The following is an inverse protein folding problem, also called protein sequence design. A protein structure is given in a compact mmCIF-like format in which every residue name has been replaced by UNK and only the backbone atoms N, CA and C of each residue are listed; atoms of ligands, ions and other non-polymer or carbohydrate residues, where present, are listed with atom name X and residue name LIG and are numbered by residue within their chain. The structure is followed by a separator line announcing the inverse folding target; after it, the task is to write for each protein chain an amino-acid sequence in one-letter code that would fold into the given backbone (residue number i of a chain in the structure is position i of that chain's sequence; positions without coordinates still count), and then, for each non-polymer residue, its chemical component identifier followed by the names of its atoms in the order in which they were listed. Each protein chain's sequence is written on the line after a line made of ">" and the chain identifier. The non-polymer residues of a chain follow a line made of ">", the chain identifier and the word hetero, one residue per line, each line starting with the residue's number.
data_IF_254998950942
#
_entry.id   IF_254998950942
#
_cell.length_a   1.000
_cell.length_b   1.000
_cell.length_c   1.000
_cell.angle_alpha   90.00
_cell.angle_beta   90.00
_cell.angle_gamma   90.00
#
_symmetry.space_group_name_H-M   'P 1'
#
loop_
_entity.id
_entity.type
_entity.pdbx_description
1 polymer ?
#
# COMPACT_ATOMS: atom_id res chain seq x y z
N UNK A 1 3.98 6.01 -22.87
CA UNK A 1 4.21 4.73 -22.41
C UNK A 1 3.78 4.37 -20.71
N UNK A 2 2.56 3.33 -20.55
CA UNK A 2 2.36 3.46 -19.21
C UNK A 2 3.44 2.79 -18.53
N UNK A 3 4.24 3.31 -17.78
CA UNK A 3 5.32 2.47 -17.05
C UNK A 3 4.60 1.16 -16.27
N UNK A 4 5.68 0.11 -16.49
CA UNK A 4 5.50 -1.44 -16.03
C UNK A 4 5.31 -1.07 -14.62
N UNK A 5 4.20 -1.08 -14.23
CA UNK A 5 3.41 -1.70 -12.45
C UNK A 5 4.15 -2.68 -12.37
N UNK A 6 4.40 -2.61 -11.00
CA UNK A 6 4.98 -3.44 -10.12
C UNK A 6 4.44 -3.64 -8.76
N UNK A 7 3.13 -4.34 -9.14
CA UNK A 7 2.24 -4.98 -7.88
C UNK A 7 2.86 -5.67 -6.44
N UNK A 8 2.49 -5.19 -5.47
CA UNK A 8 3.13 -5.28 -3.92
C UNK A 8 3.92 -4.37 -3.26
N UNK A 9 3.86 -4.67 -2.13
CA UNK A 9 4.41 -4.15 -1.36
C UNK A 9 5.74 -4.34 -0.31
N UNK A 10 6.51 -5.66 -0.50
CA UNK A 10 7.44 -6.56 0.10
C UNK A 10 8.88 -5.71 -1.33
N UNK A 11 8.76 -5.04 -2.36
CA UNK A 11 9.80 -4.58 -2.89
C UNK A 11 9.72 -2.67 -2.99
N UNK A 12 8.93 -2.43 -2.06
CA UNK A 12 8.78 -0.87 -2.14
C UNK A 12 9.99 -0.29 -1.28
N UNK A 13 10.70 1.04 -1.72
CA UNK A 13 12.24 1.30 -0.48
C UNK A 13 11.55 1.91 0.35
N UNK A 14 10.75 1.28 1.56
CA UNK A 14 10.04 1.76 2.50
C UNK A 14 10.94 1.36 3.77
N UNK A 15 11.19 2.13 4.98
CA UNK A 15 11.70 1.80 6.44
C UNK A 15 11.11 0.50 6.58
N UNK A 16 10.13 0.25 6.52
CA UNK A 16 9.64 -1.17 7.17
C UNK A 16 9.82 -2.92 6.33
N UNK A 17 10.57 -2.57 5.01
CA UNK A 17 10.90 -3.37 4.30
C UNK A 17 12.43 -3.45 4.89
N UNK A 18 13.41 -2.95 5.48
CA UNK A 18 14.70 -2.88 6.13
C UNK A 18 14.48 -3.65 7.12
N UNK A 19 15.36 -4.86 6.64
CA UNK A 19 15.54 -6.26 7.65
C UNK A 19 16.07 -5.74 9.08
N UNK A 20 17.05 -4.62 8.89
CA UNK A 20 17.62 -4.23 10.53
C UNK A 20 16.59 -3.56 10.94
N UNK A 21 15.37 -3.15 10.82
CA UNK A 21 14.28 -2.24 11.57
C UNK A 21 13.77 -3.08 12.51
N UNK A 22 14.28 -2.33 13.51
CA UNK A 22 13.43 -2.58 15.25
C UNK A 22 12.28 -3.45 15.13
N UNK A 23 11.62 -3.96 15.74
CA UNK A 23 10.66 -5.16 16.21
C UNK A 23 9.68 -4.72 16.81
N UNK A 24 10.09 -3.68 17.74
CA UNK A 24 9.19 -2.72 18.52
C UNK A 24 8.75 -1.38 17.86
N UNK A 25 9.59 -1.20 16.99
CA UNK A 25 8.93 -0.27 16.57
C UNK A 25 7.67 -0.57 15.17
N UNK A 26 7.97 -1.75 14.89
CA UNK A 26 7.05 -2.16 14.18
C UNK A 26 5.80 -2.36 14.46
N UNK A 27 5.92 -3.08 15.92
CA UNK A 27 4.82 -3.59 16.83
C UNK A 27 4.14 -2.29 17.19
N UNK A 28 4.87 -1.06 17.27
CA UNK A 28 4.07 0.11 17.51
C UNK A 28 3.18 0.49 16.53
N UNK A 29 3.65 1.05 15.36
CA UNK A 29 3.34 1.39 13.82
C UNK A 29 2.28 0.17 14.01
N UNK A 30 1.77 -0.84 14.23
CA UNK A 30 0.98 -1.88 14.00
C UNK A 30 -0.23 -1.37 14.53
N UNK A 31 -0.22 -1.43 15.65
CA UNK A 31 -0.67 -1.22 16.67
C UNK A 31 -1.65 0.63 16.55
N UNK A 32 -1.25 1.03 16.37
CA UNK A 32 -1.13 2.75 15.82
C UNK A 32 -2.56 2.59 14.63
N UNK A 33 -2.06 1.82 13.01
CA UNK A 33 -3.02 1.32 12.19
C UNK A 33 -3.88 0.75 12.20
N UNK A 34 -3.56 -0.20 13.21
CA UNK A 34 -4.94 -1.07 13.89
C UNK A 34 -6.05 -0.45 14.21
N UNK A 35 -5.50 0.61 15.19
CA UNK A 35 -6.17 1.22 16.10
C UNK A 35 -7.20 2.85 15.04
N UNK A 36 -6.55 2.82 14.16
CA UNK A 36 -7.13 4.11 13.13
C UNK A 36 -8.13 3.42 11.95
N UNK A 37 -7.58 2.24 11.80
CA UNK A 37 -8.99 1.04 10.87
C UNK A 37 -10.20 0.89 11.89
N UNK A 38 -9.92 0.54 12.87
CA UNK A 38 -11.04 0.11 13.88
C UNK A 38 -11.92 1.48 14.20
N UNK A 39 -11.65 2.66 14.28
CA UNK A 39 -11.75 3.83 14.57
C UNK A 39 -12.48 4.34 13.43
N UNK A 40 -12.27 4.11 11.98
CA UNK A 40 -12.65 4.45 11.23
C UNK A 40 -12.75 3.39 9.55
N UNK A 41 -13.71 3.05 9.68
CA UNK A 41 -14.39 1.45 8.66
C UNK A 41 -14.71 2.14 7.65
N UNK A 42 -15.07 1.30 6.65
CA UNK A 42 -15.88 1.71 5.46
C UNK A 42 -15.23 2.37 5.04
N UNK A 43 -14.14 2.85 4.38
CA UNK A 43 -13.51 3.55 3.73
C UNK A 43 -13.02 3.16 2.31
N UNK A 44 -12.52 3.92 1.29
CA UNK A 44 -11.91 3.19 -0.07
C UNK A 44 -10.85 2.86 0.45
N UNK A 45 -9.52 3.31 1.03
CA UNK A 45 -8.48 3.13 1.52
C UNK A 45 -8.44 1.86 2.29
N UNK A 46 -9.41 1.51 3.01
CA UNK A 46 -9.45 -0.03 3.56
C UNK A 46 -8.29 -1.31 3.07
N UNK A 47 -8.53 -1.42 2.42
CA UNK A 47 -7.56 -1.95 2.04
C UNK A 47 -6.25 -1.95 1.35
N UNK A 48 -6.03 -0.80 0.81
CA UNK A 48 -4.65 -0.17 1.04
C UNK A 48 -4.03 -0.30 2.54
N UNK A 49 -4.97 -0.09 3.69
CA UNK A 49 -4.55 -0.45 4.95
C UNK A 49 -4.03 -1.46 5.59
N UNK A 50 -5.16 -2.44 5.23
CA UNK A 50 -4.86 -3.69 5.30
C UNK A 50 -3.79 -4.31 4.83
N UNK A 51 -3.34 -4.21 3.60
CA UNK A 51 -2.17 -4.51 2.77
C UNK A 51 -1.09 -4.16 3.50
N UNK A 52 -0.79 -2.50 4.09
CA UNK A 52 0.24 -2.54 5.39
C UNK A 52 -0.25 -3.15 6.25
N UNK A 53 -1.18 -3.92 7.03
CA UNK A 53 -0.94 -4.26 8.04
C UNK A 53 -0.63 -5.56 7.83
N UNK A 54 -1.05 -6.36 6.91
CA UNK A 54 -0.80 -7.54 6.28
C UNK A 54 1.42 -7.24 6.23
N UNK A 55 1.88 -6.59 5.45
CA UNK A 55 2.85 -6.35 5.55
C UNK A 55 4.30 -6.05 6.57
N UNK A 56 3.42 -5.26 7.77
CA UNK A 56 3.69 -5.17 9.17
C UNK A 56 3.92 -6.70 9.76
N UNK A 57 2.58 -7.30 9.69
CA UNK A 57 2.89 -8.91 10.17
C UNK A 57 3.63 -9.63 9.64
N UNK A 58 3.96 -9.93 8.49
CA UNK A 58 5.05 -10.74 8.25
C UNK A 58 6.59 -10.28 8.52
N UNK A 59 6.82 -8.75 8.68
CA UNK A 59 8.14 -7.95 9.48
C UNK A 59 7.96 -8.57 10.60
N UNK A 60 6.90 -9.15 11.31
CA UNK A 60 7.28 -9.59 12.76
C UNK A 60 7.31 -10.87 13.03
N UNK A 61 6.93 -11.60 11.44
CA UNK A 61 7.03 -13.12 11.40
C UNK A 61 5.79 -14.00 11.82
N UNK A 62 4.75 -13.00 11.76
CA UNK A 62 3.29 -13.88 12.09
C UNK A 62 2.79 -13.89 10.88
N UNK A 63 3.29 -14.87 9.73
CA UNK A 63 3.05 -15.23 8.96
C UNK A 63 2.02 -15.61 8.37
N UNK A 64 0.81 -16.30 9.18
CA UNK A 64 -0.65 -17.08 9.17
C UNK A 64 -1.28 -15.76 9.68
N UNK A 65 -0.99 -14.43 10.13
CA UNK A 65 -2.15 -13.32 10.57
C UNK A 65 -1.95 -12.64 9.07
N UNK A 66 -0.66 -12.59 8.33
CA UNK A 66 -0.64 -11.91 7.39
C UNK A 66 -1.09 -12.31 6.00
N UNK A 67 -1.36 -13.62 6.40
CA UNK A 67 -2.20 -14.76 5.15
C UNK A 67 -3.42 -14.29 5.11
N UNK A 68 -3.95 -14.50 6.70
CA UNK A 68 -5.22 -14.12 6.72
C UNK A 68 -5.88 -12.60 6.50
N UNK A 69 -4.86 -11.81 6.45
CA UNK A 69 -5.02 -10.29 6.11
C UNK A 69 -5.62 -10.16 4.48
N UNK A 70 -4.06 -10.60 4.05
CA UNK A 70 -3.89 -10.58 2.31
C UNK A 70 -5.36 -11.18 1.97
N UNK A 71 -5.95 -12.71 2.69
CA UNK A 71 -7.15 -13.28 1.93
C UNK A 71 -8.84 -12.42 1.97
N UNK A 72 -8.28 -12.01 3.34
CA UNK A 72 -9.48 -10.88 3.78
C UNK A 72 -9.65 -9.64 2.55
N UNK A 73 -9.01 -9.30 2.05
CA UNK A 73 -8.79 -8.28 0.70
C UNK A 73 -9.13 -9.40 -0.14
N UNK A 74 -8.36 -10.10 -0.90
CA UNK A 74 -8.98 -11.26 -1.85
C UNK A 74 -10.26 -11.81 -2.18
N UNK A 75 -11.11 -11.89 -0.61
CA UNK A 75 -12.38 -12.65 -0.60
C UNK A 75 -13.16 -11.65 -1.08
N UNK A 76 -12.90 -10.00 -0.89
CA UNK A 76 -14.19 -8.59 -1.26
C UNK A 76 -13.39 -8.03 -2.44
N UNK A 77 -12.24 -8.10 -2.60
CA UNK A 77 -11.83 -7.84 -4.13
C UNK A 77 -10.98 -9.41 -4.62
N UNK A 78 -10.99 -9.82 -5.33
CA UNK A 78 -10.30 -11.19 -5.67
C UNK A 78 -9.36 -10.37 -7.19
N UNK A 79 -9.17 -9.05 -7.35
CA UNK A 79 -8.78 -8.61 -8.75
C UNK A 79 -7.44 -7.79 -8.19
N UNK A 80 -7.34 -7.25 -6.86
CA UNK A 80 -6.39 -6.64 -5.98
C UNK A 80 -4.90 -6.94 -6.12
N UNK A 81 -4.05 -6.30 -7.24
CA UNK A 81 -3.01 -6.29 -7.80
C UNK A 81 -1.79 -6.56 -6.41
N UNK A 82 -2.03 -5.59 -5.41
CA UNK A 82 -1.24 -6.12 -4.32
C UNK A 82 -1.02 -7.01 -3.70
N UNK A 83 -2.61 -7.64 -3.35
CA UNK A 83 -2.62 -8.68 -1.96
C UNK A 83 -2.43 -9.88 -3.04
N UNK A 84 -2.48 -10.00 -4.35
CA UNK A 84 -2.40 -10.95 -5.09
C UNK A 84 -0.77 -10.86 -4.84
N UNK A 85 0.42 -10.14 -5.37
CA UNK A 85 1.48 -10.19 -5.30
C UNK A 85 2.02 -10.45 -3.82
N UNK A 86 1.60 -9.98 -2.73
CA UNK A 86 1.86 -9.81 -1.52
C UNK A 86 1.41 -11.75 -0.75
N UNK A 87 0.39 -12.19 -1.69
CA UNK A 87 0.28 -13.43 -0.99
C UNK A 87 1.16 -13.94 -1.85
N UNK A 88 1.34 -13.90 -3.26
CA UNK A 88 2.75 -14.76 -3.93
C UNK A 88 4.17 -14.85 -3.25
N UNK A 89 4.19 -13.37 -2.66
CA UNK A 89 5.61 -13.41 -2.26
C UNK A 89 5.90 -14.23 -0.55
N UNK A 90 4.65 -14.08 0.30
CA UNK A 90 4.32 -15.02 1.31
C UNK A 90 4.53 -16.09 1.21
N UNK A 91 3.73 -16.84 0.22
CA UNK A 91 3.45 -17.91 -0.28
C UNK A 91 5.06 -19.01 -0.31
N UNK A 92 5.90 -17.92 -1.28
CA UNK A 92 7.02 -18.31 -1.38
C UNK A 92 7.99 -18.35 -0.31
N UNK A 93 7.79 -17.29 0.58
CA UNK A 93 8.69 -17.11 1.93
C UNK A 93 8.75 -18.36 2.57
N UNK A 94 7.03 -18.96 2.67
CA UNK A 94 6.67 -20.24 3.56
C UNK A 94 6.61 -21.24 3.01
N UNK A 95 7.62 -21.94 1.60
CA UNK A 95 7.90 -22.60 0.79
C UNK A 95 6.38 -23.17 0.48
N UNK A 96 5.22 -22.75 0.39
CA UNK A 96 4.18 -23.26 -0.43
C UNK A 96 4.37 -23.00 -1.82
N UNK A 97 5.50 -22.99 -2.73
CA UNK A 97 5.40 -22.33 -4.34
C UNK A 97 4.20 -22.84 -5.01
N UNK A 98 3.67 -23.83 -4.86
CA UNK A 98 2.70 -24.42 -6.29
C UNK A 98 1.66 -23.99 -5.74
N UNK A 99 1.04 -22.80 -4.61
CA UNK A 99 0.31 -21.92 -4.50
C UNK A 99 0.48 -20.87 -4.60
N UNK A 100 1.88 -20.43 -4.24
CA UNK A 100 1.74 -19.35 -4.68
C UNK A 100 1.53 -18.77 -6.46
N UNK A 101 2.15 -20.03 -7.20
CA UNK A 101 2.39 -19.78 -8.52
C UNK A 101 1.02 -19.59 -9.30
N UNK A 102 -0.53 -19.79 -8.54
CA UNK A 102 -1.44 -19.32 -8.38
C UNK A 102 -2.18 -18.03 -8.48
N UNK A 103 -1.60 -17.79 -7.66
CA UNK A 103 -1.56 -15.95 -7.66
C UNK A 103 -0.70 -15.16 -9.01
N UNK A 104 0.04 -15.75 -8.84
CA UNK A 104 1.53 -15.28 -9.84
C UNK A 104 0.58 -15.23 -11.22
N UNK A 105 0.33 -16.32 -11.24
CA UNK A 105 -1.14 -16.73 -12.90
C UNK A 105 -1.75 -15.58 -12.75
N UNK A 106 -3.05 -15.51 -12.02
CA UNK A 106 -3.71 -14.31 -11.87
C UNK A 106 -3.11 -12.98 -11.91
N UNK A 107 -2.15 -12.74 -11.10
CA UNK A 107 -1.82 -11.44 -11.31
C UNK A 107 -0.96 -11.30 -12.76
N UNK A 108 -0.27 -11.98 -13.78
CA UNK A 108 0.11 -12.01 -14.82
C UNK A 108 -0.98 -11.40 -15.87
N UNK A 109 -2.44 -12.24 -15.72
CA UNK A 109 -3.06 -12.43 -16.89
C UNK A 109 -3.82 -10.79 -16.45
N UNK A 110 -4.10 -10.09 -14.80
CA UNK A 110 -4.61 -8.93 -15.25
C UNK A 110 -3.48 -7.51 -15.48
N UNK A 111 -2.44 -7.84 -15.03
CA UNK A 111 -1.18 -6.98 -15.60
C UNK A 111 -1.22 -6.98 -17.53
N UNK A 112 -1.42 -8.10 -18.27
CA UNK A 112 -1.29 -8.42 -19.58
C UNK A 112 -2.32 -7.41 -20.17
N UNK A 113 -3.42 -8.05 -19.42
CA UNK A 113 -4.83 -7.17 -19.86
C UNK A 113 -4.60 -5.85 -20.45
N UNK A 114 -5.76 -4.71 -21.33
CA UNK A 114 -5.62 -3.61 -21.60
C UNK A 114 -7.42 -3.15 -21.85
N UNK A 115 -7.84 -4.06 -21.14
CA UNK A 115 -9.58 -3.20 -20.49
C UNK A 115 -9.52 -2.29 -19.87
N UNK A 116 -10.77 -1.20 -19.88
CA UNK A 116 -10.94 -0.60 -18.71
C UNK A 116 -11.31 -0.59 -17.15
N UNK A 117 -11.47 -2.42 -16.80
CA UNK A 117 -11.15 -2.99 -15.76
C UNK A 117 -9.69 -2.90 -15.14
N UNK A 118 -8.81 -3.51 -16.16
CA UNK A 118 -7.26 -3.84 -15.53
C UNK A 118 -6.93 -2.47 -15.76
N UNK A 119 -7.44 -1.52 -16.17
CA UNK A 119 -6.97 0.34 -16.11
C UNK A 119 -7.29 0.41 -14.56
N UNK A 120 -8.16 0.43 -14.37
CA UNK A 120 -8.59 0.92 -12.72
C UNK A 120 -8.02 -0.09 -11.92
N UNK A 121 -7.65 -1.56 -11.88
CA UNK A 121 -7.07 -2.03 -11.11
C UNK A 121 -5.75 -1.71 -11.05
N UNK A 122 -4.78 -0.94 -12.15
CA UNK A 122 -3.32 -0.96 -12.31
C UNK A 122 -3.34 0.53 -11.49
N UNK A 123 -4.48 1.79 -11.78
CA UNK A 123 -4.48 2.72 -11.32
C UNK A 123 -4.84 2.79 -9.31
N UNK A 124 -5.54 1.55 -9.12
CA UNK A 124 -5.52 1.54 -7.58
C UNK A 124 -4.38 0.86 -7.05
N UNK A 125 -3.79 0.11 -7.51
CA UNK A 125 -2.46 -0.64 -7.52
C UNK A 125 -1.38 0.66 -6.88
N UNK A 126 -1.83 1.19 -7.51
CA UNK A 126 -0.63 2.53 -7.46
C UNK A 126 -1.06 2.95 -6.58
N UNK A 127 -2.23 3.63 -6.16
CA UNK A 127 -2.88 4.32 -5.14
C UNK A 127 -2.10 3.89 -4.19
N UNK A 128 -3.19 2.73 -3.70
CA UNK A 128 -2.71 2.03 -2.27
C UNK A 128 -0.87 1.65 -2.13
N UNK A 129 -0.36 1.77 -3.02
CA UNK A 129 1.31 1.88 -3.41
C UNK A 129 1.61 3.61 -2.18
N UNK A 130 1.11 4.82 -3.47
CA UNK A 130 1.24 5.52 -2.62
C UNK A 130 0.49 6.05 -0.97
N UNK A 131 -0.49 5.11 -0.53
CA UNK A 131 -0.97 5.48 0.65
C UNK A 131 0.12 4.43 1.23
N UNK A 132 0.99 3.50 0.69
CA UNK A 132 2.00 2.87 1.73
C UNK A 132 2.96 3.80 1.95
N UNK A 133 3.77 4.77 1.17
CA UNK A 133 4.67 5.56 1.34
C UNK A 133 3.84 6.51 2.19
N UNK A 134 2.38 7.12 2.34
CA UNK A 134 2.09 8.36 3.28
C UNK A 134 1.79 7.46 4.64
N UNK A 135 1.73 6.57 4.96
CA UNK A 135 1.48 5.15 6.20
C UNK A 135 2.93 4.92 6.69
N UNK A 136 3.72 5.19 6.06
CA UNK A 136 5.48 4.69 6.21
C UNK A 136 5.87 5.10 7.64
N UNK A 137 7.07 4.10 8.26
CA UNK A 137 7.55 4.65 9.56
C UNK A 137 8.28 5.90 9.66
N UNK A 138 8.05 7.06 10.36
CA UNK A 138 8.77 8.18 10.08
C UNK A 138 10.01 7.71 11.50
N UNK A 139 11.15 7.04 10.61
CA UNK A 139 12.17 7.56 11.12
C UNK A 139 13.16 8.26 10.79
N UNK A 140 13.32 9.24 11.56
CA UNK A 140 14.01 10.97 11.54
C UNK A 140 14.49 11.20 10.23
N UNK A 141 14.37 11.83 9.31
CA UNK A 141 14.30 12.62 8.40
C UNK A 141 13.93 12.47 6.91
N UNK A 142 13.05 11.03 7.15
CA UNK A 142 12.21 10.84 5.62
C UNK A 142 11.41 11.10 5.59
N UNK A 143 10.82 12.36 6.12
CA UNK A 143 9.71 12.56 6.03
C UNK A 143 9.03 13.47 4.97
N UNK A 144 9.92 14.36 4.46
CA UNK A 144 9.41 14.90 3.37
C UNK A 144 9.63 14.19 1.67
N UNK A 145 10.64 13.41 1.53
CA UNK A 145 11.03 12.72 0.42
C UNK A 145 9.51 11.71 0.06
N UNK A 146 9.09 11.16 1.30
CA UNK A 146 7.81 10.38 1.44
C UNK A 146 6.66 10.67 1.09
N UNK A 147 6.34 11.75 1.62
CA UNK A 147 5.11 12.42 1.02
C UNK A 147 5.14 12.94 -0.55
N UNK A 148 6.28 13.30 -0.72
CA UNK A 148 6.67 13.65 -2.27
C UNK A 148 6.17 12.23 -2.88
N UNK A 149 6.82 11.39 -3.05
CA UNK A 149 6.68 10.08 -3.75
C UNK A 149 5.33 9.78 -3.50
N UNK A 150 4.86 9.60 -2.60
CA UNK A 150 3.73 9.38 -2.42
C UNK A 150 2.62 10.04 -3.29
N UNK A 151 2.81 11.38 -3.35
CA UNK A 151 2.27 12.62 -4.14
C UNK A 151 2.13 12.34 -5.46
N UNK A 152 3.78 12.22 -5.99
CA UNK A 152 4.36 11.22 -7.49
C UNK A 152 3.34 10.57 -7.69
N UNK A 153 3.13 9.83 -7.12
CA UNK A 153 2.24 7.58 -7.10
C UNK A 153 0.85 8.31 -7.50
N UNK A 154 0.24 8.96 -6.55
CA UNK A 154 -0.67 9.29 -6.49
C UNK A 154 -1.42 9.74 -7.76
N UNK A 155 -0.68 10.85 -8.61
CA UNK A 155 -0.64 11.33 -9.89
C UNK A 155 -0.53 10.50 -10.61
N UNK A 156 0.18 9.98 -10.37
CA UNK A 156 0.83 8.91 -12.03
C UNK A 156 -0.87 8.03 -11.72
N UNK A 157 -1.37 7.34 -10.41
CA UNK A 157 -2.43 7.04 -10.44
C UNK A 157 -3.52 7.30 -11.37
N UNK A 158 -3.70 8.83 -10.89
CA UNK A 158 -4.58 9.68 -11.40
C UNK A 158 -4.35 9.66 -12.95
N UNK A 159 -3.65 9.83 -13.53
CA UNK A 159 -3.14 10.01 -14.71
C UNK A 159 -3.40 8.70 -15.64
N UNK A 160 -3.49 7.67 -15.43
CA UNK A 160 -3.93 6.27 -15.31
C UNK A 160 -5.17 6.02 -15.39
N UNK A 161 -5.60 6.37 -14.26
CA UNK A 161 -7.19 6.04 -14.04
C UNK A 161 -8.33 6.40 -14.68
N UNK A 162 -8.11 8.02 -14.97
CA UNK A 162 -8.50 9.36 -15.17
C UNK A 162 -9.97 9.10 -15.35
N UNK A 163 -10.47 9.04 -15.83
CA UNK A 163 -12.32 9.15 -15.79
C UNK A 163 -12.94 7.59 -15.47
N UNK A 164 -12.16 6.73 -15.17
CA UNK A 164 -12.69 5.51 -15.18
C UNK A 164 -12.94 5.27 -13.61
N UNK A 165 -11.97 5.91 -12.80
CA UNK A 165 -11.81 5.79 -11.67
C UNK A 165 -12.54 6.65 -11.18
N UNK A 166 -13.91 6.21 -9.86
CA UNK A 166 -15.38 7.49 -9.59
C UNK A 166 -14.71 8.75 -9.21
N UNK A 167 -15.61 9.02 -8.92
CA UNK A 167 -15.37 10.57 -8.48
C UNK A 167 -14.83 10.69 -7.01
N UNK A 168 -15.62 10.33 -6.10
CA UNK A 168 -15.96 10.04 -5.01
C UNK A 168 -14.16 9.29 -4.24
N UNK A 169 -14.09 8.46 -5.11
CA UNK A 169 -12.65 7.32 -5.29
C UNK A 169 -11.08 8.66 -5.31
N UNK A 170 -11.72 9.03 -6.27
CA UNK A 170 -10.30 10.18 -6.71
C UNK A 170 -10.37 11.67 -5.73
N UNK A 171 -11.51 11.89 -5.61
CA UNK A 171 -11.94 12.83 -4.26
C UNK A 171 -10.67 12.44 -2.88
N UNK A 172 -11.30 11.10 -2.59
CA UNK A 172 -9.82 10.36 -1.50
C UNK A 172 -8.74 10.65 -1.84
N UNK A 173 -8.17 10.48 -2.84
CA UNK A 173 -6.80 10.05 -3.39
C UNK A 173 -6.22 11.73 -3.32
N UNK A 174 -6.70 12.57 -3.56
CA UNK A 174 -6.87 13.94 -3.96
C UNK A 174 -6.80 14.68 -2.12
N UNK A 175 -7.52 14.28 -1.46
CA UNK A 175 -7.87 14.84 0.09
C UNK A 175 -6.25 13.61 0.38
N UNK A 176 -5.75 12.93 0.25
CA UNK A 176 -4.35 12.19 1.11
C UNK A 176 -3.29 12.74 0.37
N UNK A 177 -3.55 13.03 -0.95
CA UNK A 177 -2.28 14.51 -1.31
C UNK A 177 -2.58 15.65 -0.48
N UNK A 178 -3.49 15.93 0.21
CA UNK A 178 -3.70 17.08 -0.27
C UNK A 178 -2.90 17.00 1.64
N UNK A 179 -3.42 15.89 2.70
CA UNK A 179 -2.72 15.45 4.21
C UNK A 179 -1.21 15.48 3.56
N UNK A 180 -0.57 15.24 2.47
CA UNK A 180 0.60 14.84 2.50
C UNK A 180 1.11 16.29 2.63
N UNK A 181 0.52 16.95 1.70
CA UNK A 181 1.38 18.84 1.42
C UNK A 181 1.16 19.42 2.66
N UNK A 182 0.14 19.18 3.47
CA UNK A 182 -0.17 19.65 5.03
C UNK A 182 0.76 19.33 5.97
N UNK A 183 1.15 17.67 5.87
CA UNK A 183 2.57 17.50 6.70
C UNK A 183 3.99 18.16 5.83
N UNK A 184 3.63 18.15 4.95
CA UNK A 184 4.91 18.76 4.10
C UNK A 184 5.18 20.66 4.93
N UNK A 185 4.18 21.13 4.34
CA UNK A 185 4.44 22.50 4.76
C UNK A 185 4.67 22.44 6.69
N UNK A 186 3.57 21.55 7.20
CA UNK A 186 3.86 22.22 9.03
C UNK A 186 5.52 21.80 9.20
N UNK A 187 6.23 20.36 8.62
CA UNK A 187 7.56 20.28 8.97
C UNK A 187 8.41 21.91 8.39
N UNK A 188 7.55 22.32 7.39
CA UNK A 188 9.25 23.56 6.78
C UNK A 188 8.69 25.06 7.82
N UNK A 189 7.46 25.06 8.19
CA UNK A 189 7.01 26.24 9.33
C UNK A 189 7.30 26.43 10.54
N UNK A 190 7.58 25.23 11.03
CA UNK A 190 7.57 25.01 12.99
C UNK A 190 8.90 24.37 12.96
N UNK A 191 9.79 23.29 12.32
CA UNK A 191 10.90 22.48 12.60
C UNK A 191 10.30 20.90 13.00
N UNK A 192 11.68 20.49 13.63
CA UNK A 192 11.23 19.49 14.41
C UNK A 192 11.18 19.30 15.67
N UNK A 193 10.93 20.60 15.80
CA UNK A 193 11.13 20.82 17.74
C UNK A 193 9.91 21.22 18.13
N UNK A 194 8.64 20.80 17.25
CA UNK A 194 7.13 21.12 18.27
C UNK A 194 6.53 19.62 18.97
N UNK A 195 6.57 19.69 19.63
CA UNK A 195 6.61 18.57 20.74
C UNK A 195 5.27 17.30 20.64
#
# INVERSE_FOLDING_TARGET
>A
MAGRINPGHYHLPLPFNNRDLNKDAIKKKLDDIESDLEARKGRTEDFAILNIIGLLKYRLERYKEAEKDFRAILSQDSCNLNALANMQFLLKKVYRKEEGGIFQSKLNAYLSESTEDSIRMKARCLAEQAYAYACDMHTDNAGRERYTESSDIFQKALDLGGDLIDAAEIDIWKFCMAKNAHKLFDKFTYGEDYP
#
